data_IF_167468102129
#
_entry.id   IF_167468102129
#
_cell.length_a   1.000
_cell.length_b   1.000
_cell.length_c   1.000
_cell.angle_alpha   90.00
_cell.angle_beta   90.00
_cell.angle_gamma   90.00
#
_symmetry.space_group_name_H-M   'P 1'
#
loop_
_entity.id
_entity.type
_entity.pdbx_description
1 polymer ?
#
# COMPACT_ATOMS: atom_id res chain seq x y z
N UNK A 1 -4.39 6.07 9.66
CA UNK A 1 -3.79 4.81 9.43
C UNK A 1 -2.97 4.05 10.35
N UNK A 2 -3.35 2.60 11.03
CA UNK A 2 -2.40 1.70 12.41
C UNK A 2 -0.99 1.73 11.57
N UNK A 3 0.15 2.22 12.51
CA UNK A 3 1.37 1.84 11.61
C UNK A 3 1.63 1.10 12.95
N UNK A 4 2.31 0.07 12.61
CA UNK A 4 2.99 -1.26 12.94
C UNK A 4 4.47 -0.97 13.38
N UNK A 5 4.98 -0.51 14.15
CA UNK A 5 6.14 -0.81 14.83
C UNK A 5 7.02 -2.56 14.90
N UNK A 6 7.64 -2.64 13.89
CA UNK A 6 8.69 -4.07 14.08
C UNK A 6 9.88 -3.46 14.29
N UNK A 7 10.66 -4.45 15.32
CA UNK A 7 12.04 -4.69 15.66
C UNK A 7 12.56 -5.88 14.80
N UNK A 8 12.76 -5.18 14.32
CA UNK A 8 13.93 -6.18 13.33
C UNK A 8 14.64 -7.46 13.89
N UNK A 9 15.63 -8.10 13.51
CA UNK A 9 16.11 -8.75 14.38
C UNK A 9 17.62 -8.31 14.84
N UNK A 10 17.88 -7.13 14.16
CA UNK A 10 19.33 -6.18 13.60
C UNK A 10 18.99 -5.32 14.66
N UNK A 11 17.86 -5.30 15.06
CA UNK A 11 16.93 -4.28 16.70
C UNK A 11 17.36 -2.57 15.20
N UNK A 12 16.60 -2.74 14.29
CA UNK A 12 16.11 -1.43 13.75
C UNK A 12 14.59 -1.54 13.96
N UNK A 13 14.09 -0.46 14.09
CA UNK A 13 12.44 -0.13 14.44
C UNK A 13 11.90 0.13 12.78
N UNK A 14 11.25 -0.25 11.71
CA UNK A 14 10.51 -0.06 10.72
C UNK A 14 9.35 0.22 11.08
N UNK A 15 8.65 1.30 10.64
CA UNK A 15 7.59 0.95 10.86
C UNK A 15 6.58 0.81 9.65
N UNK A 16 5.76 -0.48 9.51
CA UNK A 16 4.78 -0.83 8.24
C UNK A 16 3.45 -0.30 8.50
N UNK A 17 2.84 0.06 7.33
CA UNK A 17 1.53 0.57 7.35
C UNK A 17 0.77 -0.50 6.84
N UNK A 18 -0.37 -0.95 8.22
CA UNK A 18 -0.95 -1.77 8.66
C UNK A 18 -1.78 -1.66 7.42
N UNK A 19 -2.06 -3.07 6.48
CA UNK A 19 -3.10 -2.59 5.11
C UNK A 19 -4.67 -2.46 5.68
N UNK A 20 -5.38 -1.33 4.59
CA UNK A 20 -6.51 -1.42 5.33
C UNK A 20 -7.59 -2.57 4.81
N UNK A 21 -8.84 -2.62 5.71
CA UNK A 21 -9.52 -3.48 5.35
C UNK A 21 -10.42 -3.26 4.05
N UNK A 22 -10.56 -2.55 3.46
CA UNK A 22 -10.85 -2.75 1.68
C UNK A 22 -10.45 -2.97 0.87
N UNK A 23 -8.90 -2.53 1.04
CA UNK A 23 -7.29 -2.93 0.32
C UNK A 23 -7.51 -5.53 0.89
N UNK A 24 -8.03 -5.20 1.06
CA UNK A 24 -8.18 -6.77 2.11
C UNK A 24 -9.47 -7.59 1.72
N UNK A 25 -10.47 -7.14 1.10
CA UNK A 25 -11.66 -7.12 0.60
C UNK A 25 -11.82 -7.06 -0.78
N UNK A 26 -11.18 -5.91 -1.42
CA UNK A 26 -10.58 -6.36 -2.87
C UNK A 26 -9.79 -7.44 -3.25
N UNK A 27 -8.68 -7.86 -2.37
CA UNK A 27 -7.94 -8.75 -3.03
C UNK A 27 -8.89 -10.17 -3.22
N UNK A 28 -8.71 -10.04 -1.44
CA UNK A 28 -10.10 -11.09 -2.04
C UNK A 28 -11.35 -11.41 -3.05
N UNK A 29 -11.87 -10.63 -3.36
CA UNK A 29 -13.19 -10.39 -4.20
C UNK A 29 -11.94 -11.21 -5.83
N UNK A 30 -10.93 -10.20 -5.86
CA UNK A 30 -10.05 -10.49 -7.11
C UNK A 30 -9.45 -12.10 -7.60
N UNK A 31 -9.06 -12.52 -6.21
CA UNK A 31 -9.11 -13.96 -5.69
C UNK A 31 -10.30 -15.00 -5.66
N UNK A 32 -11.37 -14.69 -5.30
CA UNK A 32 -12.46 -15.13 -5.94
C UNK A 32 -12.62 -15.72 -7.48
N UNK A 33 -12.74 -14.33 -7.81
CA UNK A 33 -12.86 -14.06 -9.26
C UNK A 33 -12.13 -14.76 -10.38
N UNK A 34 -10.54 -15.15 -10.22
CA UNK A 34 -9.40 -15.87 -10.39
C UNK A 34 -9.98 -17.38 -10.44
N UNK A 35 -10.29 -17.38 -9.25
CA UNK A 35 -10.61 -19.47 -9.16
C UNK A 35 -11.74 -19.49 -9.78
N UNK A 36 -13.09 -19.07 -9.84
CA UNK A 36 -14.09 -19.05 -10.59
C UNK A 36 -13.87 -19.18 -11.74
N UNK A 37 -13.06 -18.21 -12.46
CA UNK A 37 -12.73 -18.50 -13.63
C UNK A 37 -11.88 -19.69 -14.17
N UNK A 38 -10.84 -19.88 -13.81
CA UNK A 38 -10.04 -21.10 -13.37
C UNK A 38 -11.28 -22.45 -13.65
N UNK A 39 -12.10 -22.23 -12.48
CA UNK A 39 -13.31 -23.38 -12.41
C UNK A 39 -14.02 -23.64 -13.72
N UNK A 40 -14.79 -22.59 -14.05
CA UNK A 40 -15.41 -22.50 -14.78
C UNK A 40 -15.01 -22.72 -16.50
N UNK A 41 -13.65 -22.59 -16.75
CA UNK A 41 -12.69 -23.41 -18.11
C UNK A 41 -12.77 -24.00 -17.83
N UNK A 42 -12.08 -24.94 -16.96
CA UNK A 42 -11.78 -26.42 -16.52
C UNK A 42 -12.98 -27.01 -16.55
N UNK A 43 -13.78 -27.16 -16.12
CA UNK A 43 -15.19 -27.74 -16.20
C UNK A 43 -15.76 -27.42 -18.25
N UNK A 44 -15.30 -26.61 -18.67
CA UNK A 44 -15.62 -26.51 -19.54
C UNK A 44 -14.68 -27.75 -20.35
N UNK A 45 -13.79 -27.29 -20.21
CA UNK A 45 -12.86 -27.95 -20.97
C UNK A 45 -13.19 -29.70 -20.81
N UNK A 46 -13.08 -30.14 -19.53
CA UNK A 46 -13.11 -31.61 -19.39
C UNK A 46 -14.33 -32.06 -20.35
N UNK A 47 -15.83 -30.87 -20.05
CA UNK A 47 -16.52 -31.43 -20.49
C UNK A 47 -17.02 -31.87 -22.07
N UNK A 48 -15.42 -31.22 -22.88
CA UNK A 48 -15.49 -31.57 -24.09
C UNK A 48 -15.24 -33.02 -24.50
N UNK A 49 -14.46 -33.50 -23.50
CA UNK A 49 -14.34 -35.31 -23.47
C UNK A 49 -15.35 -35.82 -23.87
N UNK A 50 -16.49 -35.29 -23.09
CA UNK A 50 -17.44 -36.67 -23.15
C UNK A 50 -17.54 -37.90 -22.50
N UNK A 51 -16.56 -37.73 -21.31
CA UNK A 51 -16.57 -39.14 -20.33
C UNK A 51 -17.68 -39.20 -19.97
N UNK A 52 -17.66 -40.62 -20.41
CA UNK A 52 -19.19 -41.16 -19.96
C UNK A 52 -19.09 -42.33 -18.88
N UNK A 53 -17.95 -42.57 -17.82
CA UNK A 53 -17.96 -43.16 -16.44
C UNK A 53 -17.63 -42.42 -15.71
N UNK A 54 -18.84 -42.24 -14.91
CA UNK A 54 -19.36 -41.36 -13.74
C UNK A 54 -17.99 -41.46 -12.56
N UNK A 55 -17.51 -42.52 -12.34
CA UNK A 55 -16.13 -42.52 -11.12
C UNK A 55 -14.71 -41.72 -11.85
N UNK A 56 -14.94 -42.16 -13.26
CA UNK A 56 -14.01 -41.47 -13.74
C UNK A 56 -14.14 -40.31 -13.74
N UNK A 57 -15.04 -39.64 -13.94
CA UNK A 57 -15.59 -38.09 -14.29
C UNK A 57 -15.07 -37.64 -12.60
N UNK A 58 -15.76 -37.83 -12.01
CA UNK A 58 -15.92 -37.64 -10.24
C UNK A 58 -13.93 -37.51 -10.47
N UNK A 59 -13.36 -38.36 -10.49
CA UNK A 59 -12.41 -38.64 -9.94
C UNK A 59 -11.26 -37.20 -11.03
N UNK A 60 -11.60 -36.53 -12.10
CA UNK A 60 -11.25 -36.05 -12.72
C UNK A 60 -11.85 -34.50 -11.70
N UNK A 61 -12.58 -33.98 -11.79
CA UNK A 61 -13.80 -33.31 -11.08
C UNK A 61 -12.84 -32.64 -9.68
N UNK A 62 -12.75 -33.95 -8.92
CA UNK A 62 -11.56 -33.83 -7.62
C UNK A 62 -10.31 -33.14 -8.00
N UNK A 63 -10.13 -33.87 -8.64
CA UNK A 63 -8.33 -33.61 -9.12
C UNK A 63 -8.36 -32.03 -9.46
N UNK A 64 -9.07 -31.51 -10.47
CA UNK A 64 -9.21 -30.00 -10.40
C UNK A 64 -9.14 -29.23 -9.60
N UNK A 65 -10.45 -29.44 -8.62
CA UNK A 65 -10.71 -28.43 -7.67
C UNK A 65 -9.33 -28.43 -6.83
N UNK A 66 -8.88 -29.06 -6.49
CA UNK A 66 -7.33 -29.29 -5.64
C UNK A 66 -6.59 -27.95 -5.60
N UNK A 67 -6.21 -27.68 -6.65
CA UNK A 67 -5.61 -26.68 -7.19
C UNK A 67 -6.41 -25.38 -6.57
N UNK A 68 -7.56 -25.11 -6.63
CA UNK A 68 -8.57 -23.66 -6.13
C UNK A 68 -8.06 -24.05 -4.93
N UNK A 69 -8.66 -24.97 -4.16
CA UNK A 69 -8.48 -25.33 -3.04
C UNK A 69 -7.12 -24.81 -1.96
N UNK A 70 -6.17 -25.03 -2.59
CA UNK A 70 -4.60 -24.57 -2.13
C UNK A 70 -3.90 -23.46 -2.88
N UNK A 71 -5.12 -22.60 -3.67
CA UNK A 71 -4.43 -21.71 -4.64
C UNK A 71 -3.86 -20.44 -3.47
N UNK A 72 -4.52 -20.15 -2.80
CA UNK A 72 -3.90 -19.34 -1.38
C UNK A 72 -2.45 -19.60 -0.42
N UNK A 73 -1.98 -20.86 -0.01
CA UNK A 73 -0.97 -21.46 0.29
C UNK A 73 0.02 -21.58 -0.78
N UNK A 74 -0.32 -22.25 -1.98
CA UNK A 74 0.63 -21.95 -3.07
C UNK A 74 1.06 -21.10 -3.57
N UNK A 75 0.39 -19.99 -3.90
CA UNK A 75 0.77 -18.58 -4.46
C UNK A 75 1.72 -17.52 -3.04
N UNK A 76 0.80 -17.57 -1.67
CA UNK A 76 1.54 -17.25 -1.00
C UNK A 76 2.76 -17.50 -0.92
N UNK A 77 3.20 -19.32 -1.30
CA UNK A 77 4.47 -19.71 -0.82
C UNK A 77 5.59 -18.90 -2.08
N UNK A 78 5.24 -19.00 -3.47
CA UNK A 78 5.73 -18.97 -4.18
C UNK A 78 6.29 -17.24 -4.47
N UNK A 79 5.03 -16.44 -4.20
CA UNK A 79 5.29 -15.20 -4.27
C UNK A 79 5.73 -14.19 -3.03
N UNK A 80 6.19 -14.81 -1.95
CA UNK A 80 6.81 -14.54 -0.78
C UNK A 80 5.36 -13.74 0.44
N UNK A 81 4.86 -14.16 0.19
CA UNK A 81 3.47 -13.70 1.06
C UNK A 81 1.99 -12.99 0.08
N UNK A 82 2.25 -12.93 -0.89
CA UNK A 82 0.95 -12.49 -2.06
C UNK A 82 0.66 -13.48 -2.80
N UNK A 83 -0.84 -13.07 -3.02
CA UNK A 83 -1.51 -13.82 -4.34
C UNK A 83 -1.68 -13.29 -5.20
N UNK A 84 -2.47 -13.04 -6.47
CA UNK A 84 -3.04 -12.41 -7.15
C UNK A 84 -3.59 -11.10 -6.93
N UNK A 85 -4.73 -11.26 -6.23
CA UNK A 85 -4.84 -9.92 -5.39
C UNK A 85 -4.65 -9.60 -4.59
N UNK A 86 -3.86 -9.70 -4.11
CA UNK A 86 -3.20 -9.35 -3.37
C UNK A 86 -1.87 -8.23 -3.56
N UNK A 87 -1.21 -9.16 -4.78
CA UNK A 87 -0.40 -8.33 -5.28
C UNK A 87 -0.78 -7.26 -6.62
N UNK A 88 -2.23 -7.23 -6.89
CA UNK A 88 -2.78 -6.15 -7.33
C UNK A 88 -2.78 -5.17 -6.31
N UNK A 89 -3.33 -5.60 -5.24
CA UNK A 89 -3.53 -4.40 -4.16
C UNK A 89 -2.54 -4.25 -3.54
N UNK A 90 -1.33 -4.34 -3.80
CA UNK A 90 0.00 -3.82 -3.15
C UNK A 90 -0.23 -4.01 -1.74
N UNK A 91 -0.38 -5.46 -0.95
CA UNK A 91 -0.21 -5.78 0.10
C UNK A 91 -0.06 -6.97 0.22
N UNK A 92 1.05 -7.17 1.62
CA UNK A 92 1.93 -8.76 1.80
C UNK A 92 1.50 -9.04 3.10
N UNK A 93 1.61 -10.91 3.08
CA UNK A 93 1.95 -10.97 4.47
C UNK A 93 3.20 -11.13 5.14
N UNK A 94 3.72 -10.49 5.97
CA UNK A 94 4.93 -11.01 6.71
C UNK A 94 4.50 -11.05 8.46
N UNK A 95 5.75 -11.93 9.08
CA UNK A 95 5.66 -11.98 10.53
C UNK A 95 5.68 -10.57 11.02
N UNK A 96 5.55 -10.74 12.56
CA UNK A 96 4.94 -9.85 12.96
C UNK A 96 6.82 -8.95 13.63
N UNK A 97 7.74 -9.80 12.87
CA UNK A 97 9.19 -9.33 13.25
C UNK A 97 9.25 -9.09 12.11
N UNK A 98 8.59 -8.45 10.97
CA UNK A 98 8.75 -7.89 9.89
C UNK A 98 9.45 -8.98 9.00
N UNK A 99 9.98 -9.73 9.29
CA UNK A 99 10.69 -11.14 8.49
C UNK A 99 9.72 -12.02 7.05
N UNK A 100 10.28 -12.53 6.60
CA UNK A 100 9.44 -13.32 5.65
C UNK A 100 8.56 -13.99 6.07
N UNK A 101 7.51 -14.51 6.08
CA UNK A 101 7.05 -15.61 6.08
C UNK A 101 7.48 -17.32 6.00
N UNK A 102 7.28 -18.02 6.68
CA UNK A 102 7.34 -19.63 6.47
C UNK A 102 6.44 -19.81 5.65
N UNK A 103 6.46 -21.23 5.17
CA UNK A 103 5.93 -22.49 4.34
C UNK A 103 4.56 -22.53 5.77
N UNK A 104 4.99 -22.83 6.95
CA UNK A 104 4.33 -23.12 7.90
C UNK A 104 3.61 -22.34 8.22
N UNK A 105 3.49 -20.71 8.50
CA UNK A 105 3.17 -19.56 8.70
C UNK A 105 2.00 -20.04 7.68
N UNK A 106 1.88 -19.50 5.99
CA UNK A 106 0.71 -19.75 5.43
C UNK A 106 -0.21 -20.36 5.32
N UNK A 107 0.77 -22.04 5.91
CA UNK A 107 -0.35 -23.17 5.48
C UNK A 107 -1.38 -23.27 7.00
N UNK A 108 -0.69 -22.74 8.34
CA UNK A 108 -1.37 -22.18 9.60
C UNK A 108 -2.61 -21.79 9.12
N UNK A 109 -2.11 -20.37 8.62
CA UNK A 109 -3.50 -19.16 8.01
C UNK A 109 -4.18 -19.66 7.12
N UNK A 110 -4.28 -21.01 6.49
CA UNK A 110 -4.77 -21.45 4.89
C UNK A 110 -6.03 -22.20 5.88
N UNK A 111 -5.19 -23.30 6.80
CA UNK A 111 -5.93 -24.37 7.60
C UNK A 111 -7.12 -23.75 8.77
N UNK A 112 -6.98 -22.21 9.47
CA UNK A 112 -7.40 -21.72 10.33
C UNK A 112 -8.55 -20.48 9.23
N UNK A 113 -8.12 -20.23 7.98
CA UNK A 113 -9.50 -19.78 6.84
C UNK A 113 -10.35 -20.84 6.63
N UNK A 114 -10.02 -22.29 6.26
CA UNK A 114 -11.21 -23.04 6.57
C UNK A 114 -12.67 -22.64 7.23
N UNK A 115 -12.12 -22.30 8.53
CA UNK A 115 -13.26 -21.99 9.23
C UNK A 115 -13.66 -20.66 8.98
N UNK A 116 -12.44 -20.05 9.46
CA UNK A 116 -13.13 -18.79 9.88
C UNK A 116 -13.54 -18.11 8.20
N UNK A 117 -13.62 -18.24 7.35
CA UNK A 117 -13.91 -17.70 6.28
C UNK A 117 -14.82 -18.41 5.29
N UNK A 118 -14.16 -19.56 5.48
CA UNK A 118 -15.83 -20.73 4.26
C UNK A 118 -16.83 -20.94 5.24
N UNK A 119 -16.92 -21.57 6.61
CA UNK A 119 -17.58 -21.75 7.28
C UNK A 119 -18.26 -20.86 7.68
N UNK A 120 -18.06 -19.75 8.53
CA UNK A 120 -18.81 -18.54 8.82
C UNK A 120 -18.60 -17.12 7.55
N UNK A 121 -18.66 -17.66 6.35
CA UNK A 121 -18.60 -16.37 5.81
C UNK A 121 -17.93 -15.31 6.05
N UNK A 122 -16.64 -15.75 6.58
CA UNK A 122 -15.86 -14.29 7.10
C UNK A 122 -16.43 -13.69 7.97
N UNK A 123 -17.31 -13.81 8.62
CA UNK A 123 -18.01 -12.78 9.85
C UNK A 123 -17.15 -12.91 10.80
N UNK A 124 -16.34 -14.25 11.21
CA UNK A 124 -15.33 -14.32 12.53
C UNK A 124 -13.98 -13.37 11.88
N UNK A 125 -13.56 -13.74 10.75
CA UNK A 125 -12.22 -13.11 10.31
C UNK A 125 -12.67 -11.58 9.88
N UNK A 126 -14.28 -10.95 10.02
CA UNK A 126 -14.01 -9.72 9.83
C UNK A 126 -14.18 -8.78 11.36
N UNK A 127 -14.84 -10.03 12.56
CA UNK A 127 -14.74 -8.80 14.02
C UNK A 127 -13.19 -9.34 14.60
N UNK A 128 -12.42 -10.23 14.27
CA UNK A 128 -10.86 -10.17 14.45
C UNK A 128 -10.70 -9.33 14.13
N UNK A 129 -10.39 -8.61 12.81
CA UNK A 129 -9.98 -7.38 12.47
C UNK A 129 -9.88 -6.37 12.79
N UNK A 130 -11.33 -6.44 13.30
CA UNK A 130 -12.07 -4.58 13.93
C UNK A 130 -11.42 -4.99 15.49
N UNK A 131 -11.30 -5.88 16.02
CA UNK A 131 -10.96 -5.95 17.62
C UNK A 131 -9.75 -5.47 17.35
N UNK A 132 -8.69 -6.39 16.52
CA UNK A 132 -7.60 -6.10 16.81
C UNK A 132 -6.24 -5.06 16.26
N UNK A 133 -5.95 -4.26 17.40
CA UNK A 133 -5.25 -3.44 17.05
C UNK A 133 -4.23 -3.35 15.65
N UNK A 134 -3.82 -4.36 15.69
CA UNK A 134 -2.76 -4.45 14.40
C UNK A 134 -3.39 -5.31 13.60
N UNK A 135 -4.94 -5.40 13.30
CA UNK A 135 -5.91 -5.34 11.83
C UNK A 135 -5.69 -7.12 11.62
N UNK A 136 -4.87 -7.85 12.58
CA UNK A 136 -5.23 -9.03 12.25
C UNK A 136 -6.65 -10.04 12.40
N UNK A 137 -6.73 -11.13 11.23
CA UNK A 137 -8.02 -12.00 10.95
C UNK A 137 -6.81 -13.16 12.23
N UNK A 138 -7.71 -14.01 12.99
CA UNK A 138 -7.76 -15.38 13.96
C UNK A 138 -6.55 -16.25 12.83
N UNK A 139 -7.13 -16.23 12.04
CA UNK A 139 -5.57 -16.92 11.29
C UNK A 139 -4.18 -16.57 11.51
N UNK A 140 -3.90 -14.71 11.24
CA UNK A 140 -2.85 -14.48 10.84
C UNK A 140 -2.53 -14.42 12.78
N UNK A 141 -2.87 -14.38 13.36
CA UNK A 141 -2.75 -14.17 14.96
C UNK A 141 -2.08 -16.06 15.34
N UNK A 142 -3.24 -16.47 15.18
CA UNK A 142 -2.76 -17.77 14.86
C UNK A 142 -0.96 -18.21 14.76
N UNK A 143 -0.82 -17.62 13.00
CA UNK A 143 0.80 -17.80 12.54
C UNK A 143 1.64 -16.69 12.91
N UNK A 144 1.53 -15.65 14.00
CA UNK A 144 2.05 -14.38 13.92
C UNK A 144 2.58 -13.84 13.13
N UNK A 145 1.90 -13.23 11.84
CA UNK A 145 1.85 -12.78 10.99
C UNK A 145 0.88 -11.52 10.73
N UNK A 146 1.23 -10.43 9.80
CA UNK A 146 0.59 -9.49 9.75
C UNK A 146 0.52 -9.08 8.53
N UNK A 147 -0.75 -8.11 7.48
CA UNK A 147 -0.49 -8.09 6.51
C UNK A 147 -0.48 -6.51 6.51
N UNK A 148 0.34 -6.18 5.83
CA UNK A 148 1.09 -4.80 5.44
C UNK A 148 0.74 -4.31 3.89
N UNK A 149 0.74 -2.84 4.05
CA UNK A 149 0.95 -2.11 2.36
C UNK A 149 2.16 -1.85 2.07
N UNK A 150 2.11 -2.34 0.58
CA UNK A 150 3.00 -1.39 -0.11
C UNK A 150 3.17 -0.78 -0.86
N UNK A 151 1.83 -0.29 -0.64
CA UNK A 151 1.81 1.41 -1.28
C UNK A 151 2.25 2.65 -0.73
N UNK A 152 3.21 3.05 -1.58
CA UNK A 152 4.00 4.29 -1.00
C UNK A 152 3.09 5.02 -0.15
N UNK A 153 3.39 6.05 0.57
CA UNK A 153 2.68 6.92 0.78
C UNK A 153 2.89 8.50 0.22
N UNK A 154 2.16 8.69 -0.90
CA UNK A 154 2.63 9.13 -1.75
C UNK A 154 1.30 10.56 -1.04
N UNK A 155 2.53 11.11 -0.59
CA UNK A 155 1.80 12.76 0.15
C UNK A 155 1.28 13.25 -0.98
N UNK A 156 0.09 13.62 -1.32
CA UNK A 156 -0.88 14.36 -2.15
C UNK A 156 -0.10 15.87 -2.57
N UNK A 157 0.90 16.36 -0.99
CA UNK A 157 1.77 17.48 -1.67
C UNK A 157 2.84 17.17 -2.86
N UNK A 158 2.95 16.05 -2.98
CA UNK A 158 4.50 16.01 -4.11
C UNK A 158 3.52 15.92 -5.17
N UNK A 159 2.55 15.38 -6.13
CA UNK A 159 1.94 15.38 -6.61
C UNK A 159 1.03 16.55 -7.57
N UNK A 160 0.79 17.51 -6.53
CA UNK A 160 0.23 18.84 -6.63
C UNK A 160 1.90 19.93 -7.36
N UNK A 161 2.91 19.85 -7.58
CA UNK A 161 4.12 20.10 -8.25
C UNK A 161 4.30 19.89 -9.20
N UNK A 162 3.88 17.91 -9.87
CA UNK A 162 4.27 17.51 -10.99
C UNK A 162 3.41 17.89 -11.73
N UNK A 163 2.25 18.29 -12.46
CA UNK A 163 1.32 18.88 -13.28
C UNK A 163 1.79 19.96 -13.88
N UNK A 164 2.85 20.66 -13.44
CA UNK A 164 2.84 22.29 -13.79
C UNK A 164 3.85 22.29 -14.83
N UNK A 165 3.27 22.54 -16.18
CA UNK A 165 3.75 22.89 -17.27
C UNK A 165 5.27 22.40 -17.77
N UNK A 166 5.66 21.67 -18.74
CA UNK A 166 6.80 21.51 -19.71
C UNK A 166 7.68 22.59 -20.06
N UNK A 167 6.49 23.83 -19.97
CA UNK A 167 7.58 24.94 -20.05
C UNK A 167 7.36 26.15 -18.86
N UNK A 168 7.32 25.60 -18.21
CA UNK A 168 7.77 26.12 -16.92
C UNK A 168 9.08 27.27 -16.46
N UNK A 169 8.75 28.53 -16.74
CA UNK A 169 9.72 29.65 -16.58
C UNK A 169 9.98 29.72 -15.34
N UNK A 170 11.50 29.65 -14.64
CA UNK A 170 11.93 29.65 -13.49
C UNK A 170 11.88 31.41 -13.04
N UNK A 171 11.27 31.69 -12.12
CA UNK A 171 11.12 33.20 -11.61
C UNK A 171 12.36 33.86 -10.63
N UNK A 172 12.60 32.33 -9.90
CA UNK A 172 13.79 32.89 -8.86
C UNK A 172 14.44 31.91 -9.26
N UNK A 173 15.93 32.64 -10.15
CA UNK A 173 17.04 31.45 -9.87
C UNK A 173 17.54 31.14 -8.64
N UNK A 174 17.90 32.37 -7.86
CA UNK A 174 18.46 32.38 -6.43
C UNK A 174 18.04 31.06 -5.06
N UNK A 175 16.90 30.60 -5.67
CA UNK A 175 16.35 29.55 -4.53
C UNK A 175 17.24 28.26 -4.82
N UNK A 176 18.49 28.22 -5.82
CA UNK A 176 19.28 27.29 -5.80
C UNK A 176 20.23 27.09 -4.64
N UNK A 177 20.28 28.11 -3.48
CA UNK A 177 20.65 28.16 -2.59
C UNK A 177 20.26 27.30 -1.10
N UNK A 178 19.03 27.08 -1.65
CA UNK A 178 18.37 26.00 -1.01
C UNK A 178 18.79 24.57 -1.19
N UNK A 179 18.83 24.03 -0.10
CA UNK A 179 19.20 22.34 0.05
C UNK A 179 17.49 21.50 -0.11
N UNK A 180 17.66 20.52 -0.77
CA UNK A 180 16.10 19.65 -0.73
C UNK A 180 15.99 19.87 0.65
N UNK A 181 16.49 19.23 1.88
CA UNK A 181 16.44 19.14 3.27
C UNK A 181 15.55 20.76 3.76
N UNK A 182 16.41 21.80 2.91
CA UNK A 182 15.24 23.34 3.48
C UNK A 182 14.07 23.22 3.26
N UNK A 183 13.61 22.87 1.55
CA UNK A 183 12.67 22.52 0.87
C UNK A 183 11.59 21.96 1.28
N UNK A 184 12.14 20.14 1.72
CA UNK A 184 11.24 19.53 2.47
C UNK A 184 10.96 20.28 3.68
N UNK A 185 11.36 21.52 4.81
CA UNK A 185 11.36 22.13 5.80
C UNK A 185 9.79 22.70 5.46
N UNK A 186 10.72 23.74 4.25
CA UNK A 186 9.94 25.36 4.32
C UNK A 186 7.86 23.91 4.10
N UNK A 187 7.87 23.64 2.79
CA UNK A 187 6.94 22.88 2.49
C UNK A 187 5.86 21.79 3.57
N UNK A 188 6.42 21.47 4.39
CA UNK A 188 5.99 20.99 5.36
C UNK A 188 5.69 21.85 6.46
N UNK A 189 6.23 22.93 6.65
CA UNK A 189 5.50 24.07 7.64
C UNK A 189 4.06 24.85 7.04
N UNK A 190 4.62 24.75 5.39
CA UNK A 190 3.68 25.68 4.21
C UNK A 190 2.24 25.26 4.61
N UNK A 191 2.43 23.52 4.20
CA UNK A 191 0.97 22.90 4.28
C UNK A 191 0.36 22.48 5.94
N UNK A 192 1.15 22.82 7.09
CA UNK A 192 0.70 22.77 8.72
C UNK A 192 -0.15 24.13 8.52
N UNK A 193 0.91 25.23 7.92
CA UNK A 193 0.27 26.63 7.76
C UNK A 193 -1.62 26.74 7.05
N UNK A 194 -1.43 26.29 5.87
CA UNK A 194 -2.32 26.72 4.80
C UNK A 194 -4.06 25.36 6.19
N UNK A 195 -3.21 24.26 6.58
CA UNK A 195 -4.10 23.46 7.38
C UNK A 195 -4.76 24.51 8.15
N UNK A 196 -4.12 25.03 8.90
CA UNK A 196 -4.33 25.51 9.73
C UNK A 196 -4.44 27.13 10.25
N UNK A 197 -4.57 27.44 8.91
CA UNK A 197 -5.06 29.07 8.41
C UNK A 197 -4.42 29.94 9.73
N UNK A 198 -3.02 29.50 9.94
CA UNK A 198 -2.12 30.07 10.27
C UNK A 198 -1.24 31.36 9.55
N UNK A 199 -1.80 32.18 9.21
CA UNK A 199 -1.28 33.55 8.77
C UNK A 199 0.28 34.14 9.00
N UNK A 200 0.50 34.07 10.56
CA UNK A 200 1.62 34.09 11.23
C UNK A 200 2.82 33.26 10.66
N UNK A 201 2.76 32.14 10.81
CA UNK A 201 3.35 31.10 9.84
C UNK A 201 3.63 31.23 8.49
N UNK A 202 2.88 31.68 7.89
CA UNK A 202 3.13 32.14 6.29
C UNK A 202 3.78 33.20 6.15
N UNK A 203 3.62 34.13 7.27
CA UNK A 203 4.48 35.84 6.64
C UNK A 203 5.87 35.33 7.80
N UNK A 204 5.96 35.02 8.77
CA UNK A 204 7.12 34.14 9.31
C UNK A 204 8.05 33.19 7.65
N UNK A 205 7.58 32.24 7.54
CA UNK A 205 8.24 31.43 6.37
C UNK A 205 8.59 32.38 4.95
N UNK A 206 7.65 33.41 5.07
CA UNK A 206 8.15 34.37 3.82
C UNK A 206 9.17 35.04 4.06
N UNK A 207 9.13 35.75 5.45
CA UNK A 207 10.21 36.88 5.73
C UNK A 207 11.54 35.82 5.95
N UNK A 208 11.64 34.51 6.17
CA UNK A 208 13.16 33.61 6.68
C UNK A 208 13.43 33.40 5.35
N UNK A 209 12.36 32.63 3.85
CA UNK A 209 12.79 33.10 2.47
C UNK A 209 13.30 33.46 2.25
N UNK A 210 12.95 35.03 2.06
CA UNK A 210 13.58 36.37 1.46
C UNK A 210 14.87 36.72 2.44
N UNK A 211 15.60 36.13 3.61
CA UNK A 211 16.57 36.42 4.34
C UNK A 211 17.64 35.26 3.94
N UNK A 212 17.05 34.32 3.70
CA UNK A 212 17.93 33.39 3.33
C UNK A 212 18.38 33.07 1.68
N UNK A 213 17.37 33.60 0.96
CA UNK A 213 17.69 33.70 -0.66
C UNK A 213 18.08 34.89 -1.08
N UNK A 214 17.45 36.12 -0.30
CA UNK A 214 17.55 37.49 -0.85
C UNK A 214 16.55 38.32 -2.14
N UNK A 215 15.59 36.80 -2.02
CA UNK A 215 14.65 37.53 -3.03
C UNK A 215 13.59 38.03 -2.28
N UNK A 216 12.80 39.10 -3.15
CA UNK A 216 11.51 39.61 -2.15
C UNK A 216 10.29 38.71 -3.01
N UNK A 217 9.16 39.10 -2.29
CA UNK A 217 8.28 38.80 -2.34
C UNK A 217 7.74 40.34 -3.23
N UNK A 218 7.48 40.22 -4.84
CA UNK A 218 7.17 41.31 -5.56
C UNK A 218 5.84 41.73 -5.37
N UNK A 219 4.91 42.00 -4.53
CA UNK A 219 3.75 42.28 -4.41
C UNK A 219 2.90 41.08 -4.32
N UNK A 220 3.46 40.08 -4.59
CA UNK A 220 2.85 38.62 -4.17
C UNK A 220 2.55 37.96 -2.71
N UNK A 221 1.35 37.58 -2.98
CA UNK A 221 0.80 36.82 -1.56
C UNK A 221 1.92 35.80 -0.97
N UNK A 222 1.94 35.99 0.22
CA UNK A 222 2.99 35.23 1.04
C UNK A 222 2.53 33.40 0.85
N UNK A 223 1.08 33.14 0.00
CA UNK A 223 0.93 31.75 -0.21
C UNK A 223 1.49 31.45 -1.81
N UNK A 224 1.19 32.10 -2.36
CA UNK A 224 1.79 32.47 -4.05
C UNK A 224 3.09 32.32 -3.55
N UNK A 225 3.78 33.24 -3.11
CA UNK A 225 5.22 33.45 -3.31
C UNK A 225 5.76 32.13 -2.25
N UNK A 226 5.61 31.62 -1.47
CA UNK A 226 6.01 30.07 -0.71
C UNK A 226 5.82 29.15 -2.21
N UNK A 227 5.09 29.27 -2.68
CA UNK A 227 4.44 27.86 -3.20
C UNK A 227 5.31 27.86 -4.83
N UNK A 228 5.41 29.28 -5.26
CA UNK A 228 6.72 29.52 -6.47
C UNK A 228 7.84 29.19 -5.49
N UNK A 229 8.66 29.55 -5.40
CA UNK A 229 9.54 29.09 -4.38
C UNK A 229 9.98 27.69 -4.30
N UNK A 230 9.08 26.64 -4.13
CA UNK A 230 9.18 25.36 -4.06
C UNK A 230 9.06 24.81 -5.23
N UNK A 231 8.13 25.30 -6.29
CA UNK A 231 8.15 24.84 -7.89
C UNK A 231 9.66 25.25 -8.55
N UNK A 232 10.05 26.47 -8.00
CA UNK A 232 11.10 26.65 -8.75
C UNK A 232 12.81 26.32 -8.24
N UNK A 233 12.15 25.47 -6.79
CA UNK A 233 13.13 24.61 -6.95
C UNK A 233 13.11 23.18 -6.72
N UNK A 234 12.14 22.92 -7.30
CA UNK A 234 11.91 21.29 -7.99
C UNK A 234 12.02 21.15 -9.36
N UNK A 235 11.73 22.56 -9.96
CA UNK A 235 11.97 22.63 -11.43
C UNK A 235 13.47 22.72 -11.36
N UNK A 236 14.60 23.46 -11.15
CA UNK A 236 16.08 23.71 -11.17
C UNK A 236 16.79 22.29 -10.88
N UNK A 237 16.32 21.33 -10.29
CA UNK A 237 16.55 20.22 -9.32
C UNK A 237 16.52 19.16 -10.51
N UNK A 238 15.27 19.09 -10.99
CA UNK A 238 14.92 17.97 -12.21
C UNK A 238 15.57 17.85 -13.67
N UNK A 239 16.17 19.58 -14.20
CA UNK A 239 17.75 19.26 -15.12
C UNK A 239 18.69 19.08 -14.92
N UNK A 240 19.18 18.94 -14.13
CA UNK A 240 20.68 18.12 -13.66
C UNK A 240 20.92 16.47 -13.53
#
# INVERSE_FOLDING_TARGET
>A
MNKLLVNTPQNVQIEYNVSVLGSRILAFIIDIIIRITYLIVAYKFISYFKITDEWLNLGIYSLITLPVLLYGVILETLMNGQTIGKWITKIRVVQMDGEKASFYNYFARWLIGIFEINLTFGAVAFITIAINKNGQRLGDLAANTVLISLKPQLDLHQTIFNDLAENYLIKFPEVAKLSDRDINIINDNFQTALKSNNFELLEALTRKIEEITGVKSDGMGFIDFIQRIIQDHYHFHRNK
#
